data_IF_009401961333
#
_entry.id   IF_009401961333
#
_cell.length_a   1.000
_cell.length_b   1.000
_cell.length_c   1.000
_cell.angle_alpha   90.00
_cell.angle_beta   90.00
_cell.angle_gamma   90.00
#
_symmetry.space_group_name_H-M   'P 1'
#
loop_
_entity.id
_entity.type
_entity.pdbx_description
1 polymer ?
#
# COMPACT_ATOMS: atom_id res chain seq x y z
N UNK A 1 -19.54 16.11 -10.15
CA UNK A 1 -18.24 16.39 -8.84
C UNK A 1 -17.85 15.37 -7.86
N UNK A 2 -16.51 14.90 -8.82
CA UNK A 2 -15.90 13.65 -8.19
C UNK A 2 -14.24 14.07 -8.45
N UNK A 3 -13.81 15.19 -7.38
CA UNK A 3 -12.43 15.24 -7.51
C UNK A 3 -11.79 14.64 -6.24
N UNK A 4 -11.25 13.45 -6.53
CA UNK A 4 -10.31 12.80 -5.17
C UNK A 4 -9.26 12.74 -5.92
N UNK A 5 -7.96 13.78 -5.70
CA UNK A 5 -6.29 13.97 -6.51
C UNK A 5 -5.99 13.08 -5.79
N UNK A 6 -6.17 11.92 -5.43
CA UNK A 6 -5.07 10.20 -5.27
C UNK A 6 -5.68 9.89 -6.34
N UNK A 7 -5.57 9.60 -7.33
CA UNK A 7 -6.33 8.73 -8.31
C UNK A 7 -6.28 7.06 -8.54
N UNK A 8 -4.84 6.64 -8.14
CA UNK A 8 -5.10 5.53 -8.41
C UNK A 8 -5.92 4.04 -7.35
N UNK A 9 -6.16 4.50 -6.53
CA UNK A 9 -6.56 3.32 -5.08
C UNK A 9 -8.01 3.18 -5.69
N UNK A 10 -8.77 4.71 -5.42
CA UNK A 10 -10.35 5.01 -5.47
C UNK A 10 -10.47 4.47 -6.75
N UNK A 11 -10.16 4.87 -7.76
CA UNK A 11 -10.53 4.40 -9.12
C UNK A 11 -10.96 3.27 -9.31
N UNK A 12 -9.65 2.18 -8.98
CA UNK A 12 -10.33 0.65 -8.60
C UNK A 12 -11.48 0.26 -8.06
N UNK A 13 -11.76 0.61 -7.13
CA UNK A 13 -12.99 0.82 -6.64
C UNK A 13 -14.02 0.81 -6.58
N UNK A 14 -13.86 2.64 -7.57
CA UNK A 14 -15.76 3.28 -7.91
C UNK A 14 -15.50 3.39 -9.24
N UNK A 15 -14.58 3.10 -10.08
CA UNK A 15 -15.09 3.01 -11.79
C UNK A 15 -16.23 2.16 -12.47
N UNK A 16 -17.00 2.57 -12.79
CA UNK A 16 -18.37 2.04 -13.29
C UNK A 16 -17.78 0.61 -13.73
N UNK A 17 -17.99 -0.57 -13.58
CA UNK A 17 -17.99 -1.65 -13.61
C UNK A 17 -15.89 -2.63 -13.40
N UNK A 18 -15.84 -1.88 -12.66
CA UNK A 18 -14.69 -2.47 -11.67
C UNK A 18 -15.05 -3.19 -10.66
N UNK A 19 -14.89 -4.31 -10.42
CA UNK A 19 -14.99 -5.09 -9.31
C UNK A 19 -13.82 -4.88 -7.93
N UNK A 20 -12.71 -4.78 -8.08
CA UNK A 20 -11.12 -4.59 -7.44
C UNK A 20 -10.67 -4.38 -8.12
N UNK A 21 -8.86 -4.23 -7.24
CA UNK A 21 -7.94 -3.88 -7.78
C UNK A 21 -7.36 -4.61 -7.32
N UNK A 22 -6.13 -4.74 -8.20
CA UNK A 22 -4.27 -5.77 -7.50
C UNK A 22 -3.63 -4.31 -6.91
N UNK A 23 -3.41 -4.93 -5.44
CA UNK A 23 -2.45 -3.80 -5.47
C UNK A 23 -0.89 -4.80 -3.79
N UNK A 24 -0.13 -4.39 -4.38
CA UNK A 24 0.72 -5.39 -4.02
C UNK A 24 1.07 -4.83 -2.29
N UNK A 25 0.74 -3.74 -2.19
CA UNK A 25 0.15 -3.17 -0.06
C UNK A 25 -0.35 -4.46 0.20
N UNK A 26 -1.34 -5.10 -0.54
CA UNK A 26 -2.51 -5.75 0.15
C UNK A 26 -2.12 -7.10 1.16
N UNK A 27 -0.56 -7.43 1.08
CA UNK A 27 0.36 -9.00 1.01
C UNK A 27 0.66 -8.41 2.67
N UNK A 28 0.58 -6.93 3.05
CA UNK A 28 1.01 -6.52 4.45
C UNK A 28 -0.13 -5.78 4.81
N UNK A 29 -1.29 -4.88 4.11
CA UNK A 29 -2.14 -4.16 5.12
C UNK A 29 -3.10 -4.50 4.52
N UNK A 30 -3.76 -5.63 4.12
CA UNK A 30 -4.43 -6.57 3.80
C UNK A 30 -6.05 -5.87 4.12
N UNK A 31 -6.23 -5.59 5.97
CA UNK A 31 -6.70 -5.48 6.53
C UNK A 31 -7.51 -3.95 5.59
N UNK A 32 -6.64 -3.03 6.36
CA UNK A 32 -6.87 -1.96 5.80
C UNK A 32 -7.45 -1.75 4.54
N UNK A 33 -6.94 -1.87 3.62
CA UNK A 33 -7.29 -2.07 2.10
C UNK A 33 -9.12 -2.72 1.78
N UNK A 34 -9.54 -4.11 3.14
CA UNK A 34 -10.31 -4.29 2.78
C UNK A 34 -11.48 -3.42 3.48
N UNK A 35 -10.76 -2.56 4.41
CA UNK A 35 -11.61 -1.49 5.37
C UNK A 35 -11.77 -0.11 4.35
N UNK A 36 -11.20 0.17 3.16
CA UNK A 36 -11.54 0.88 2.46
C UNK A 36 -12.44 1.06 1.09
N UNK A 37 -12.46 -0.63 1.01
CA UNK A 37 -13.42 -1.29 0.24
C UNK A 37 -14.81 -0.35 0.61
N UNK A 38 -14.77 -1.15 2.21
CA UNK A 38 -15.99 -1.01 2.62
C UNK A 38 -16.46 0.26 2.87
N UNK A 39 -15.65 1.09 3.21
CA UNK A 39 -15.69 2.58 3.67
C UNK A 39 -16.27 3.24 2.11
N UNK A 40 -15.53 2.65 1.11
CA UNK A 40 -16.25 3.03 -0.51
C UNK A 40 -17.66 2.20 -0.59
N UNK A 41 -18.04 1.11 -0.46
CA UNK A 41 -19.11 0.73 -0.74
C UNK A 41 -20.21 1.37 0.17
N UNK A 42 -20.14 1.65 1.41
CA UNK A 42 -21.00 2.45 2.92
C UNK A 42 -21.61 3.51 2.56
N UNK A 43 -20.37 4.64 0.98
CA UNK A 43 -20.95 6.07 1.10
C UNK A 43 -20.22 7.02 2.59
N UNK A 44 -19.29 6.42 2.49
CA UNK A 44 -18.66 7.35 3.65
C UNK A 44 -17.16 7.58 3.13
N UNK A 45 -17.68 8.64 2.47
CA UNK A 45 -16.50 9.30 1.76
C UNK A 45 -15.37 9.86 2.53
N UNK A 46 -15.80 10.83 3.14
CA UNK A 46 -14.52 11.30 4.05
C UNK A 46 -13.33 10.44 4.96
N UNK A 47 -14.01 9.07 5.32
CA UNK A 47 -12.72 8.60 6.31
C UNK A 47 -12.56 7.56 5.23
N UNK A 48 -12.61 6.88 4.00
CA UNK A 48 -12.25 6.38 3.07
C UNK A 48 -10.97 7.68 2.28
N UNK A 49 -11.26 8.66 2.05
CA UNK A 49 -10.40 9.45 1.79
C UNK A 49 -9.28 9.49 2.80
N UNK A 50 -9.69 9.83 4.04
CA UNK A 50 -8.01 10.00 5.24
C UNK A 50 -7.45 8.47 5.02
N UNK A 51 -7.91 6.78 5.31
CA UNK A 51 -7.51 5.75 5.29
C UNK A 51 -6.72 5.87 3.55
N UNK A 52 -7.19 6.41 2.51
CA UNK A 52 -6.52 6.03 1.66
C UNK A 52 -5.24 6.79 1.21
N UNK A 53 -5.18 8.54 2.02
CA UNK A 53 -3.98 8.97 2.28
C UNK A 53 -3.25 8.56 2.87
N UNK A 54 -3.52 7.49 3.94
CA UNK A 54 -2.32 7.09 4.38
C UNK A 54 -1.53 5.72 3.95
N UNK A 55 -2.76 5.20 2.66
CA UNK A 55 -2.32 3.92 2.08
C UNK A 55 -1.20 4.29 0.73
N UNK A 56 -1.81 5.34 0.62
CA UNK A 56 -1.32 5.69 -0.99
C UNK A 56 0.91 5.75 -1.37
N UNK A 57 1.32 6.31 0.35
CA UNK A 57 2.59 6.82 0.04
C UNK A 57 3.08 5.04 0.52
N UNK A 58 2.56 4.32 1.29
CA UNK A 58 3.60 2.74 1.94
C UNK A 58 3.05 1.60 0.94
N UNK A 59 2.23 2.28 -0.28
CA UNK A 59 2.21 1.82 -1.36
C UNK A 59 2.47 2.03 -2.55
N UNK A 60 3.31 3.54 -2.96
CA UNK A 60 4.54 3.95 -3.78
C UNK A 60 5.78 3.41 -3.53
N UNK A 61 5.94 3.63 -2.19
CA UNK A 61 7.49 2.88 -1.75
C UNK A 61 7.53 1.20 -2.07
N UNK A 62 6.69 0.29 -2.11
CA UNK A 62 6.80 -0.92 -1.93
C UNK A 62 6.41 -1.07 -3.56
N UNK A 63 5.67 -0.41 -4.50
CA UNK A 63 5.80 -0.86 -5.75
C UNK A 63 6.40 -0.16 -6.84
N UNK A 64 7.13 1.55 -6.41
CA UNK A 64 7.67 2.09 -7.39
C UNK A 64 9.00 2.68 -6.89
N UNK A 65 9.34 2.78 -5.91
CA UNK A 65 10.49 3.07 -5.04
C UNK A 65 11.56 2.05 -4.71
N UNK A 66 11.12 0.77 -3.74
CA UNK A 66 11.78 -0.23 -3.54
C UNK A 66 11.53 -1.82 -3.89
N UNK A 67 10.22 -1.67 -5.08
CA UNK A 67 9.77 -2.45 -5.85
C UNK A 67 9.81 -4.04 -4.59
N UNK A 68 10.01 -5.20 -5.38
CA UNK A 68 9.84 -6.52 -4.85
C UNK A 68 10.74 -6.63 -3.41
N UNK A 69 11.79 -6.06 -3.26
CA UNK A 69 12.57 -6.07 -1.92
C UNK A 69 11.90 -5.24 -0.77
N UNK A 70 11.32 -4.44 -1.48
CA UNK A 70 10.54 -3.41 -0.54
C UNK A 70 9.55 -4.29 0.28
N UNK A 71 8.46 -4.82 -0.88
CA UNK A 71 7.33 -5.30 -0.21
C UNK A 71 8.03 -6.68 0.79
N UNK A 72 8.88 -7.46 0.28
CA UNK A 72 9.10 -8.16 1.18
C UNK A 72 10.03 -8.16 2.73
N UNK A 73 10.29 -7.22 2.65
CA UNK A 73 11.25 -6.37 3.75
C UNK A 73 9.94 -5.79 4.27
N UNK A 74 8.69 -5.26 4.28
CA UNK A 74 8.03 -5.06 4.44
C UNK A 74 6.75 -6.07 5.23
N UNK A 75 7.06 -6.97 4.48
CA UNK A 75 6.34 -8.16 4.74
C UNK A 75 6.87 -8.99 6.22
N UNK A 76 8.07 -8.87 6.25
CA UNK A 76 8.93 -8.72 7.99
C UNK A 76 8.36 -8.19 8.74
N UNK A 77 8.32 -7.08 8.49
CA UNK A 77 7.87 -6.03 10.05
C UNK A 77 6.40 -6.87 10.54
N UNK A 78 5.83 -6.55 9.37
CA UNK A 78 4.26 -7.45 9.58
C UNK A 78 4.30 -9.11 10.29
N UNK A 79 5.24 -9.42 10.92
CA UNK A 79 5.59 -10.97 11.12
C UNK A 79 5.31 -12.38 9.59
N UNK A 80 5.30 -11.34 8.97
CA UNK A 80 5.17 -12.48 7.48
C UNK A 80 7.03 -13.28 6.78
N UNK A 81 6.70 -13.94 6.32
CA UNK A 81 8.38 -14.25 5.91
C UNK A 81 8.77 -13.91 4.78
N UNK A 82 8.80 -12.92 3.82
CA UNK A 82 8.92 -12.00 2.60
C UNK A 82 10.45 -13.28 2.22
N UNK A 83 11.42 -13.50 3.20
CA UNK A 83 12.63 -14.26 2.58
C UNK A 83 13.20 -13.37 1.66
N UNK A 84 14.51 -13.84 1.07
CA UNK A 84 15.66 -13.45 -0.23
C UNK A 84 14.74 -13.30 -1.16
N UNK A 85 15.47 -12.28 -2.11
CA UNK A 85 14.87 -11.65 -3.60
C UNK A 85 15.44 -12.40 -4.73
N UNK A 86 14.98 -13.36 -5.84
CA UNK A 86 16.00 -14.15 -6.27
C UNK A 86 16.36 -12.88 -7.33
N UNK A 87 17.87 -13.43 -7.45
CA UNK A 87 18.60 -12.33 -8.89
C UNK A 87 17.53 -12.53 -9.93
N UNK A 88 17.73 -11.42 -10.67
CA UNK A 88 18.72 -10.18 -10.82
C UNK A 88 18.09 -9.34 -9.00
N UNK A 89 17.34 -9.29 -9.03
CA UNK A 89 16.79 -8.11 -7.95
C UNK A 89 17.78 -8.56 -6.44
N UNK A 90 18.65 -7.59 -5.87
CA UNK A 90 19.51 -7.32 -4.72
C UNK A 90 18.73 -7.20 -3.68
N UNK A 91 18.60 -7.37 -2.31
CA UNK A 91 18.26 -6.87 -1.40
C UNK A 91 18.64 -5.52 -1.19
N UNK A 92 17.64 -4.75 -0.23
CA UNK A 92 17.75 -3.08 -0.18
C UNK A 92 19.03 -3.09 0.83
N UNK A 93 19.94 -2.23 0.62
CA UNK A 93 20.91 -1.81 1.78
C UNK A 93 20.00 -1.28 2.66
N UNK A 94 21.13 -0.80 4.06
CA UNK A 94 20.32 -0.66 5.80
C UNK A 94 19.54 0.79 4.77
N UNK A 95 20.67 1.48 4.31
CA UNK A 95 19.85 3.22 4.22
C UNK A 95 18.18 3.54 3.49
N UNK A 96 17.94 2.22 2.10
CA UNK A 96 17.07 1.47 2.03
C UNK A 96 15.97 1.39 2.66
N UNK A 97 16.40 0.37 3.56
CA UNK A 97 15.16 -0.19 4.72
C UNK A 97 14.88 1.05 5.49
N UNK A 98 16.09 1.70 6.22
CA UNK A 98 15.54 3.08 7.45
C UNK A 98 14.44 3.79 6.16
N UNK A 99 14.75 4.29 4.97
CA UNK A 99 13.85 5.29 4.35
C UNK A 99 12.77 4.62 3.98
N UNK A 100 12.70 2.98 3.87
CA UNK A 100 11.16 2.73 3.52
C UNK A 100 10.44 2.48 4.73
N UNK A 101 11.40 2.24 5.96
CA UNK A 101 10.43 1.94 7.35
C UNK A 101 9.63 3.30 7.75
N UNK A 102 10.61 4.60 7.52
CA UNK A 102 10.44 5.89 7.44
C UNK A 102 9.19 6.44 6.92
N UNK A 103 8.53 5.75 5.60
CA UNK A 103 7.01 5.83 4.45
C UNK A 103 6.16 5.06 5.59
N UNK A 104 6.21 4.02 6.37
CA UNK A 104 5.81 3.53 7.30
C UNK A 104 5.00 4.09 8.33
N UNK A 105 6.27 4.53 8.67
CA UNK A 105 6.27 5.01 10.15
C UNK A 105 5.29 6.88 10.32
N UNK A 106 5.26 7.26 9.46
CA UNK A 106 4.74 8.52 8.25
C UNK A 106 3.53 7.91 8.69
N UNK A 107 3.13 7.65 7.93
CA UNK A 107 1.54 6.81 7.84
C UNK A 107 1.22 5.96 8.93
N UNK A 108 1.67 6.01 9.93
CA UNK A 108 1.54 5.32 11.27
C UNK A 108 0.49 3.24 11.50
N UNK A 109 1.86 3.05 10.12
CA UNK A 109 1.58 2.16 10.27
C UNK A 109 2.28 0.72 11.20
N UNK A 110 3.66 1.27 11.17
CA UNK A 110 4.75 0.87 12.53
C UNK A 110 4.95 1.53 13.67
#
# INVERSE_FOLDING_TARGET
MLQCPGALFCWLFLAPGAVGGICALANVLGAPICQLEQLCHSGSWDEARKLQHRLIEPNIAVTQMFGIPGLKQAMEWFGYQGGFCRAPLLPLTETQVMELRQHFINHGWL
#
